data_IF_825736134217
#
_entry.id   IF_825736134217
#
_cell.length_a   1.000
_cell.length_b   1.000
_cell.length_c   1.000
_cell.angle_alpha   90.00
_cell.angle_beta   90.00
_cell.angle_gamma   90.00
#
_symmetry.space_group_name_H-M   'P 1'
#
loop_
_entity.id
_entity.type
_entity.pdbx_description
1 polymer ?
#
# COMPACT_ATOMS: atom_id res chain seq x y z
N UNK A 1 -31.79 -2.59 8.27
CA UNK A 1 -30.86 -1.45 9.33
C UNK A 1 -29.61 -1.66 7.56
N UNK A 2 -28.99 -0.56 7.66
CA UNK A 2 -27.70 -0.76 7.37
C UNK A 2 -26.76 -0.63 7.42
N UNK A 3 -26.05 -1.48 7.21
CA UNK A 3 -24.36 -1.45 8.09
C UNK A 3 -23.11 -1.01 7.23
N UNK A 4 -22.49 -0.49 6.99
CA UNK A 4 -21.27 -0.01 6.46
C UNK A 4 -19.66 -1.05 6.84
N UNK A 5 -19.40 -1.32 5.99
CA UNK A 5 -18.09 -2.11 6.60
C UNK A 5 -16.95 -1.62 5.25
N UNK A 6 -15.51 -2.09 5.81
CA UNK A 6 -14.65 -1.95 5.10
C UNK A 6 -13.69 -3.24 4.05
N UNK A 7 -13.97 -3.49 3.42
CA UNK A 7 -12.93 -4.84 2.69
C UNK A 7 -12.03 -4.52 2.04
N UNK A 8 -11.27 -5.43 2.01
CA UNK A 8 -9.74 -5.19 1.55
C UNK A 8 -9.79 -6.20 0.43
N UNK A 9 -8.65 -5.49 -0.88
CA UNK A 9 -8.29 -6.31 -2.08
C UNK A 9 -6.96 -6.19 -1.50
N UNK A 10 -5.78 -7.02 -1.68
CA UNK A 10 -4.49 -7.21 -2.07
C UNK A 10 -4.08 -7.77 -3.31
N UNK A 11 -3.30 -6.95 -4.37
CA UNK A 11 -3.10 -7.44 -5.09
C UNK A 11 -1.10 -7.55 -4.90
N UNK A 12 -0.45 -8.43 -5.27
CA UNK A 12 1.34 -8.80 -5.21
C UNK A 12 1.91 -8.69 -6.44
N UNK A 13 2.78 -7.54 -6.33
CA UNK A 13 3.79 -7.33 -7.63
C UNK A 13 5.17 -8.02 -7.61
N UNK A 14 5.21 -8.49 -8.57
CA UNK A 14 7.13 -8.89 -8.23
C UNK A 14 7.95 -8.27 -9.65
N UNK A 15 9.37 -7.80 -8.81
CA UNK A 15 9.89 -7.97 -10.13
C UNK A 15 9.95 -6.27 -10.96
N UNK A 16 8.57 -5.71 -10.38
CA UNK A 16 8.58 -4.22 -11.29
C UNK A 16 9.26 -3.19 -10.90
N UNK A 17 9.52 -3.11 -9.66
CA UNK A 17 10.23 -2.09 -8.94
C UNK A 17 11.45 -2.31 -9.01
N UNK A 18 12.55 -2.72 -10.19
CA UNK A 18 13.73 -3.29 -10.24
C UNK A 18 13.98 -4.51 -10.10
N UNK A 19 15.03 -5.48 -10.02
CA UNK A 19 15.63 -6.62 -9.54
C UNK A 19 16.87 -6.72 -9.09
N UNK A 20 16.98 -7.20 -7.76
CA UNK A 20 17.75 -7.87 -6.84
C UNK A 20 18.67 -6.92 -6.80
N UNK A 21 19.71 -6.93 -5.98
CA UNK A 21 20.47 -6.19 -5.18
C UNK A 21 21.87 -6.07 -6.55
N UNK A 22 21.86 -4.33 -7.27
CA UNK A 22 22.64 -4.27 -8.11
C UNK A 22 23.33 -2.93 -7.81
N UNK A 23 24.41 -3.07 -8.03
CA UNK A 23 25.24 -1.79 -7.66
C UNK A 23 24.96 -0.37 -8.81
N UNK A 24 24.64 -0.82 -9.93
CA UNK A 24 23.84 -0.16 -10.98
C UNK A 24 22.84 0.26 -11.20
N UNK A 25 21.68 -0.68 -10.70
CA UNK A 25 19.96 0.03 -10.43
C UNK A 25 19.99 1.30 -9.83
N UNK A 26 19.61 2.30 -10.07
CA UNK A 26 19.04 3.14 -9.31
C UNK A 26 17.78 3.73 -9.72
N UNK A 27 16.63 4.40 -9.19
CA UNK A 27 16.04 5.08 -9.61
C UNK A 27 15.03 4.48 -10.81
N UNK A 28 14.48 3.50 -10.37
CA UNK A 28 13.80 2.39 -11.35
C UNK A 28 11.98 2.83 -11.36
N UNK A 29 11.57 3.23 -11.82
CA UNK A 29 10.39 3.75 -12.25
C UNK A 29 9.54 2.34 -12.27
N UNK A 30 8.31 2.70 -11.55
CA UNK A 30 7.23 1.17 -11.77
C UNK A 30 5.60 2.07 -11.96
N UNK A 31 5.28 1.52 -13.06
CA UNK A 31 3.41 1.68 -12.89
C UNK A 31 3.02 0.74 -12.46
N UNK A 32 1.78 0.37 -11.96
CA UNK A 32 1.40 -0.68 -11.50
C UNK A 32 -0.17 -0.54 -11.61
N UNK A 33 -1.00 -1.46 -12.34
CA UNK A 33 -2.65 -1.25 -12.66
C UNK A 33 -3.12 -2.34 -12.09
N UNK A 34 -3.94 -1.86 -11.07
CA UNK A 34 -4.62 -3.16 -10.45
C UNK A 34 -5.64 -3.72 -11.33
N UNK A 35 -5.62 -4.98 -11.06
CA UNK A 35 -6.45 -5.79 -11.96
C UNK A 35 -7.95 -6.03 -11.92
N UNK A 36 -8.40 -5.29 -10.39
CA UNK A 36 -9.67 -5.37 -9.70
C UNK A 36 -10.06 -3.75 -10.02
N UNK A 37 -11.66 -3.53 -10.23
CA UNK A 37 -12.16 -2.62 -9.98
C UNK A 37 -13.21 -2.52 -9.17
N UNK A 38 -13.07 -1.92 -7.85
CA UNK A 38 -13.42 -2.02 -6.61
C UNK A 38 -14.71 -0.37 -6.46
N UNK A 39 -15.64 -0.79 -5.80
CA UNK A 39 -16.38 0.63 -5.96
C UNK A 39 -15.73 1.21 -4.24
N UNK A 40 -16.29 2.71 -4.46
CA UNK A 40 -15.87 3.32 -3.02
C UNK A 40 -14.90 3.24 -2.90
N UNK A 41 -14.03 3.51 -3.40
CA UNK A 41 -12.29 3.40 -2.71
C UNK A 41 -12.06 4.28 -1.57
N UNK A 42 -11.07 3.73 -0.30
CA UNK A 42 -11.45 5.07 0.51
C UNK A 42 -9.54 4.84 0.82
N UNK A 43 -8.95 4.03 0.60
CA UNK A 43 -7.33 3.88 0.52
C UNK A 43 -6.74 3.17 -0.33
N UNK A 44 -5.52 3.54 -0.75
CA UNK A 44 -4.59 3.00 -1.25
C UNK A 44 -3.79 2.39 -0.93
N UNK A 45 -2.92 1.34 -0.41
CA UNK A 45 -1.60 1.67 0.76
C UNK A 45 -0.76 0.71 -0.41
N UNK A 46 0.36 0.85 0.07
CA UNK A 46 1.49 0.34 -0.78
C UNK A 46 2.63 -0.35 0.45
N UNK A 47 2.75 -1.53 0.11
CA UNK A 47 3.71 -2.18 1.28
C UNK A 47 4.96 -2.98 0.33
N UNK A 48 5.89 -1.77 0.47
CA UNK A 48 7.57 -2.52 0.10
C UNK A 48 7.91 -3.63 0.87
N UNK A 49 8.20 -4.72 -0.13
CA UNK A 49 8.82 -5.95 0.30
C UNK A 49 10.76 -5.93 -0.72
N UNK A 50 11.41 -6.43 -0.14
CA UNK A 50 12.85 -6.53 -0.67
C UNK A 50 12.67 -8.13 -1.93
N UNK A 51 12.95 -8.16 -3.14
CA UNK A 51 12.99 -8.45 -3.95
C UNK A 51 13.80 -9.90 -3.69
N UNK A 52 12.98 -10.87 -3.79
CA UNK A 52 13.34 -12.13 -3.09
C UNK A 52 13.73 -13.50 -4.41
N UNK A 53 13.13 -13.09 -5.36
CA UNK A 53 13.21 -13.95 -6.72
C UNK A 53 14.66 -13.58 -6.90
N UNK A 54 15.55 -14.80 -7.45
CA UNK A 54 16.88 -14.82 -7.89
C UNK A 54 17.06 -13.74 -8.89
N UNK A 55 17.73 -13.07 -9.03
CA UNK A 55 18.75 -12.14 -10.01
C UNK A 55 18.96 -13.41 -11.30
N UNK A 56 19.04 -13.21 -12.17
CA UNK A 56 19.63 -13.92 -13.18
C UNK A 56 20.58 -15.01 -13.20
N UNK A 57 21.58 -13.99 -12.23
CA UNK A 57 23.16 -14.72 -11.34
C UNK A 57 22.99 -14.86 -10.44
N UNK A 58 21.68 -15.31 -9.68
CA UNK A 58 21.63 -16.33 -8.49
C UNK A 58 21.92 -15.52 -7.31
N UNK A 59 22.33 -14.32 -7.11
CA UNK A 59 22.00 -13.75 -5.92
C UNK A 59 20.84 -13.44 -5.22
N UNK A 60 21.01 -13.87 -3.86
CA UNK A 60 19.55 -14.29 -3.32
C UNK A 60 20.22 -13.44 -1.65
N UNK A 61 19.41 -13.09 -1.29
CA UNK A 61 19.62 -12.08 -0.42
C UNK A 61 18.88 -12.68 0.98
N UNK A 62 17.85 -13.69 0.75
CA UNK A 62 17.31 -14.08 2.10
C UNK A 62 17.29 -15.66 1.84
N UNK A 63 18.06 -15.90 2.18
CA UNK A 63 18.52 -17.56 2.25
C UNK A 63 17.22 -18.27 2.58
N UNK A 64 16.90 -18.98 1.50
CA UNK A 64 15.85 -19.85 1.97
C UNK A 64 15.72 -20.73 0.77
N UNK A 65 17.08 -21.83 0.46
CA UNK A 65 17.05 -22.34 -0.94
C UNK A 65 15.62 -23.23 -0.34
N UNK A 66 14.85 -23.82 0.52
CA UNK A 66 14.45 -24.72 0.33
C UNK A 66 12.81 -23.92 0.42
N UNK A 67 12.78 -22.44 0.68
CA UNK A 67 11.55 -22.01 0.40
C UNK A 67 10.96 -21.52 -1.58
N UNK A 68 10.29 -22.59 -1.58
CA UNK A 68 9.91 -22.71 -3.07
C UNK A 68 8.98 -21.37 -4.03
N UNK A 69 9.51 -20.32 -3.85
CA UNK A 69 8.98 -19.06 -4.17
C UNK A 69 7.91 -18.59 -3.27
N UNK A 70 8.18 -19.11 -1.73
CA UNK A 70 6.90 -18.39 -1.04
C UNK A 70 7.82 -17.03 -0.49
N UNK A 71 6.77 -16.04 -0.82
CA UNK A 71 6.99 -14.56 -0.62
C UNK A 71 7.12 -14.36 0.95
N UNK A 72 7.78 -13.60 1.51
CA UNK A 72 8.36 -13.07 2.56
C UNK A 72 6.69 -13.23 3.51
N UNK A 73 5.64 -12.20 2.80
CA UNK A 73 4.65 -11.76 3.83
C UNK A 73 3.24 -13.45 3.47
N UNK A 74 4.16 -14.27 2.95
CA UNK A 74 3.10 -15.32 3.57
C UNK A 74 3.70 -16.55 4.74
N UNK A 75 4.81 -15.91 5.09
CA UNK A 75 5.86 -16.49 6.34
C UNK A 75 5.25 -16.74 7.56
N UNK A 76 4.59 -17.53 7.85
CA UNK A 76 4.57 -17.36 9.61
C UNK A 76 5.47 -17.23 10.47
N UNK A 77 6.54 -16.80 10.05
CA UNK A 77 7.22 -16.85 10.79
C UNK A 77 8.28 -15.64 10.86
N UNK A 78 7.71 -14.67 9.52
CA UNK A 78 8.07 -13.06 9.80
C UNK A 78 7.52 -12.63 9.95
N UNK A 79 7.30 -11.34 10.28
CA UNK A 79 6.94 -10.10 11.11
C UNK A 79 6.10 -9.28 9.68
N UNK A 80 6.24 -9.83 8.38
CA UNK A 80 5.77 -9.32 7.40
C UNK A 80 4.10 -9.49 7.78
N UNK A 81 3.35 -8.78 6.71
CA UNK A 81 3.54 -7.67 5.52
C UNK A 81 4.07 -6.65 6.59
N UNK A 82 3.60 -6.30 7.63
CA UNK A 82 3.37 -4.74 8.22
C UNK A 82 4.86 -4.52 8.48
N UNK A 83 6.11 -5.11 8.97
CA UNK A 83 7.46 -5.05 8.29
C UNK A 83 7.76 -5.25 7.05
N UNK A 84 7.92 -3.83 6.48
CA UNK A 84 8.46 -3.59 5.40
C UNK A 84 9.80 -3.55 4.82
N UNK A 85 10.41 -3.07 3.79
CA UNK A 85 11.75 -3.66 3.15
C UNK A 85 12.73 -2.63 4.13
N UNK A 86 13.21 -2.56 4.86
CA UNK A 86 14.36 -1.68 5.34
C UNK A 86 15.11 -0.82 4.15
N UNK A 87 15.14 0.48 4.68
CA UNK A 87 15.71 1.38 3.76
C UNK A 87 14.75 1.63 2.47
N UNK A 88 13.92 1.06 2.13
CA UNK A 88 13.10 1.42 0.85
C UNK A 88 12.81 2.95 0.62
N UNK A 89 13.00 3.25 0.22
CA UNK A 89 13.27 4.64 -0.30
C UNK A 89 12.38 4.90 -2.03
N UNK A 90 10.92 4.95 -1.98
CA UNK A 90 9.97 5.42 -2.87
C UNK A 90 9.55 6.16 -2.83
N UNK A 91 10.05 7.19 -4.30
CA UNK A 91 9.72 8.34 -4.23
C UNK A 91 8.90 8.77 -5.85
N UNK A 92 8.30 10.26 -6.33
CA UNK A 92 7.38 10.85 -6.79
C UNK A 92 6.24 9.81 -6.95
N UNK A 93 5.58 9.17 -5.37
CA UNK A 93 4.68 8.93 -5.51
C UNK A 93 3.17 9.69 -6.02
N UNK A 94 2.48 8.29 -6.58
CA UNK A 94 1.01 9.38 -6.96
C UNK A 94 0.23 7.99 -7.82
N UNK A 95 -0.97 8.56 -6.67
CA UNK A 95 -2.22 7.04 -7.63
C UNK A 95 -3.55 8.32 -8.45
N UNK A 96 -3.59 7.23 -8.99
CA UNK A 96 -4.68 7.84 -9.86
C UNK A 96 -6.35 6.78 -9.57
N UNK A 97 -7.28 7.12 -9.41
CA UNK A 97 -8.45 6.73 -9.29
C UNK A 97 -9.61 6.71 -10.83
N UNK A 98 -9.59 5.73 -11.05
CA UNK A 98 -10.85 6.19 -12.80
C UNK A 98 -9.66 7.17 -13.67
N UNK A 99 -9.83 8.52 -13.69
CA UNK A 99 -9.15 9.44 -14.41
C UNK A 99 -8.42 10.58 -13.77
N UNK A 100 -8.39 10.37 -11.82
CA UNK A 100 -8.55 11.21 -11.43
C UNK A 100 -7.17 11.42 -10.43
N UNK A 101 -6.29 12.07 -10.18
CA UNK A 101 -4.92 12.00 -10.16
C UNK A 101 -5.16 12.08 -8.07
N UNK A 102 -5.21 11.38 -7.09
CA UNK A 102 -5.05 11.51 -5.37
C UNK A 102 -4.71 12.80 -5.08
N UNK A 103 -3.16 12.55 -5.79
CA UNK A 103 -2.28 13.92 -5.42
C UNK A 103 -2.09 15.23 -6.48
N UNK A 104 -2.27 16.26 -6.03
CA UNK A 104 -1.93 17.28 -7.18
C UNK A 104 -1.02 17.24 -7.75
N UNK A 105 0.02 16.46 -7.10
CA UNK A 105 1.18 16.86 -7.78
C UNK A 105 2.11 14.66 -7.10
N UNK A 106 2.96 14.53 -7.82
CA UNK A 106 4.00 13.30 -7.36
C UNK A 106 4.01 13.84 -6.22
N UNK A 107 4.32 13.06 -5.18
CA UNK A 107 5.00 13.61 -3.62
C UNK A 107 6.11 12.50 -3.39
N UNK A 108 7.20 12.96 -2.62
CA UNK A 108 7.88 12.49 -1.92
C UNK A 108 7.44 12.04 -0.25
N UNK A 109 7.07 10.51 -0.40
CA UNK A 109 6.80 10.29 1.08
C UNK A 109 7.25 10.02 2.42
N UNK A 110 7.28 10.71 3.16
CA UNK A 110 8.25 10.86 4.27
C UNK A 110 7.20 10.60 5.70
N UNK A 111 7.44 10.49 6.45
CA UNK A 111 7.27 10.41 8.20
C UNK A 111 5.55 12.03 7.96
N UNK A 112 5.87 13.10 7.82
CA UNK A 112 5.58 13.46 7.99
C UNK A 112 4.11 13.69 6.65
N UNK A 113 4.32 13.01 5.96
CA UNK A 113 3.04 13.51 4.77
C UNK A 113 2.22 11.91 5.28
N UNK A 114 3.20 10.87 5.79
CA UNK A 114 2.78 9.49 6.36
C UNK A 114 1.89 10.22 7.55
N UNK A 115 2.20 10.68 8.44
CA UNK A 115 1.14 11.42 9.55
C UNK A 115 -0.36 12.28 9.25
N UNK A 116 0.03 13.15 8.61
CA UNK A 116 -0.86 13.86 7.59
C UNK A 116 -2.25 13.22 7.49
N UNK A 117 -1.52 11.72 6.32
CA UNK A 117 -2.52 11.05 5.68
C UNK A 117 -3.71 9.95 7.05
N UNK A 118 -2.47 9.58 8.06
CA UNK A 118 -2.74 8.28 8.67
C UNK A 118 -3.52 8.97 9.81
N UNK A 119 -3.30 10.40 10.29
CA UNK A 119 -4.26 10.79 11.31
C UNK A 119 -5.41 11.20 10.74
N UNK A 120 -5.40 11.97 9.50
CA UNK A 120 -7.38 11.83 9.37
C UNK A 120 -7.94 10.91 9.03
N UNK A 121 -7.28 9.81 9.15
CA UNK A 121 -8.18 8.50 8.65
C UNK A 121 -8.92 7.91 10.24
N UNK A 122 -10.36 8.10 10.09
CA UNK A 122 -10.87 7.37 11.24
C UNK A 122 -11.15 8.63 12.35
N UNK A 123 -10.22 9.83 12.45
CA UNK A 123 -9.97 11.00 13.56
C UNK A 123 -11.37 11.39 13.50
N UNK A 124 -12.22 11.90 14.46
CA UNK A 124 -12.90 13.03 14.28
C UNK A 124 -12.91 14.17 13.75
N UNK A 125 -13.68 14.56 12.96
CA UNK A 125 -13.53 16.28 12.45
C UNK A 125 -11.87 16.31 11.66
N UNK A 126 -11.17 14.85 10.99
CA UNK A 126 -10.08 14.84 10.23
C UNK A 126 -8.93 15.17 10.79
N UNK A 127 -9.04 15.09 12.60
CA UNK A 127 -7.95 15.17 13.52
C UNK A 127 -7.58 16.66 13.60
N UNK A 128 -8.69 17.31 13.40
CA UNK A 128 -8.80 19.11 14.18
C UNK A 128 -9.00 18.82 15.33
N UNK A 129 -9.38 18.12 15.95
CA UNK A 129 -9.85 18.01 17.70
C UNK A 129 -9.14 16.62 18.06
N UNK A 130 -8.05 16.76 18.98
CA UNK A 130 -7.06 16.10 19.46
C UNK A 130 -7.74 14.83 20.71
N UNK A 131 -9.13 14.48 20.83
CA UNK A 131 -9.31 13.74 21.32
C UNK A 131 -9.36 12.35 20.96
N UNK A 132 -9.74 12.02 19.44
CA UNK A 132 -9.07 10.53 18.84
C UNK A 132 -8.41 11.44 17.65
N UNK A 133 -7.11 11.05 17.30
CA UNK A 133 -6.07 10.89 16.55
C UNK A 133 -5.40 9.72 16.16
N UNK A 134 -5.11 8.86 15.00
CA UNK A 134 -4.25 7.86 14.78
C UNK A 134 -2.91 8.49 14.42
N UNK A 135 -2.40 7.23 14.97
CA UNK A 135 -0.64 7.37 14.28
C UNK A 135 -0.01 7.33 15.72
N UNK A 136 0.09 6.17 15.89
CA UNK A 136 1.09 5.57 16.93
C UNK A 136 2.49 5.05 16.70
N UNK A 137 2.82 5.12 15.58
CA UNK A 137 4.05 4.75 14.81
C UNK A 137 4.71 6.10 14.89
N UNK A 138 6.16 6.05 15.78
CA UNK A 138 7.10 7.16 15.80
C UNK A 138 7.52 7.05 14.65
N UNK A 139 8.57 8.39 14.31
CA UNK A 139 9.49 8.42 13.50
C UNK A 139 10.48 7.46 13.07
N UNK A 140 11.24 7.35 13.87
CA UNK A 140 12.42 5.97 14.07
C UNK A 140 11.31 4.29 13.60
N UNK A 141 10.33 4.63 14.26
CA UNK A 141 9.52 2.91 13.79
C UNK A 141 9.52 2.80 12.55
N UNK A 142 8.58 4.20 11.60
CA UNK A 142 8.23 4.72 10.17
C UNK A 142 9.29 4.10 9.50
N UNK A 143 10.40 4.91 9.34
CA UNK A 143 11.68 4.82 8.78
C UNK A 143 12.66 3.85 8.49
N UNK A 144 12.77 2.94 9.58
CA UNK A 144 13.38 1.51 9.78
C UNK A 144 12.33 0.13 9.54
N UNK A 145 11.31 -0.03 9.72
CA UNK A 145 10.59 -1.18 9.32
C UNK A 145 9.08 -0.75 9.00
N UNK A 146 8.45 0.47 9.24
CA UNK A 146 6.91 0.23 8.79
C UNK A 146 6.98 1.30 7.68
N UNK A 147 8.13 1.35 6.57
CA UNK A 147 7.55 2.41 5.61
C UNK A 147 6.22 1.87 4.72
N UNK A 148 5.34 2.37 5.01
CA UNK A 148 4.53 1.31 4.20
C UNK A 148 3.69 2.81 3.39
N UNK A 149 3.08 2.87 2.03
CA UNK A 149 2.97 4.70 1.87
C UNK A 149 1.03 3.76 1.56
N UNK A 150 0.44 5.74 2.29
CA UNK A 150 -1.07 5.50 2.37
C UNK A 150 -1.30 6.59 1.58
N UNK A 151 -2.57 6.47 0.20
CA UNK A 151 -2.86 7.80 0.09
C UNK A 151 -4.45 7.25 0.57
N UNK A 152 -5.35 8.61 1.20
CA UNK A 152 -6.39 8.80 0.78
C UNK A 152 -7.17 8.67 0.30
N UNK A 153 -8.30 8.21 -0.71
CA UNK A 153 -8.84 8.32 -2.11
C UNK A 153 -10.28 8.62 -1.74
N UNK A 154 -10.50 8.61 -0.11
CA UNK A 154 -12.34 8.78 -0.29
C UNK A 154 -12.76 10.22 -0.70
N UNK A 155 -11.51 11.42 -1.05
CA UNK A 155 -12.65 12.50 -1.51
C UNK A 155 -12.59 12.54 -2.64
N UNK A 156 -11.99 11.78 -4.14
CA UNK A 156 -11.97 11.38 -5.26
C UNK A 156 -12.54 10.48 -5.52
N UNK A 157 -13.05 9.14 -4.98
CA UNK A 157 -13.64 8.11 -5.73
C UNK A 157 -15.35 8.69 -5.75
N UNK A 158 -15.62 8.39 -6.73
CA UNK A 158 -16.79 7.96 -7.49
C UNK A 158 -17.82 7.40 -6.58
N UNK A 159 -18.99 7.95 -5.60
CA UNK A 159 -19.62 6.26 -5.23
C UNK A 159 -20.58 5.56 -6.22
N UNK A 160 -20.20 4.38 -5.56
CA UNK A 160 -20.81 3.40 -6.33
C UNK A 160 -20.69 2.89 -7.80
N UNK A 161 -19.86 3.49 -8.28
CA UNK A 161 -19.37 2.95 -9.36
C UNK A 161 -17.69 2.92 -9.37
N UNK A 162 -17.33 1.62 -10.01
CA UNK A 162 -16.25 0.77 -10.15
C UNK A 162 -14.88 1.68 -10.98
N UNK A 163 -13.85 1.66 -10.15
CA UNK A 163 -12.92 2.32 -10.76
C UNK A 163 -11.48 1.61 -10.50
N UNK A 164 -10.64 1.76 -11.70
CA UNK A 164 -9.46 1.32 -11.82
C UNK A 164 -8.54 2.11 -10.89
N UNK A 165 -7.74 1.74 -10.19
CA UNK A 165 -6.30 2.06 -9.25
C UNK A 165 -5.04 2.05 -10.26
N UNK A 166 -4.55 3.12 -10.52
CA UNK A 166 -3.07 2.93 -11.05
C UNK A 166 -2.13 3.36 -10.04
N UNK A 167 -1.21 2.66 -9.71
CA UNK A 167 0.01 3.04 -8.75
C UNK A 167 1.25 3.25 -9.36
N UNK A 168 1.86 4.68 -9.50
CA UNK A 168 2.77 5.21 -10.39
C UNK A 168 4.06 5.39 -9.53
N UNK A 169 5.64 5.16 -9.07
CA UNK A 169 6.35 5.37 -8.55
C UNK A 169 7.56 5.25 -8.91
N UNK A 170 8.95 5.95 -8.53
CA UNK A 170 10.55 5.34 -8.73
C UNK A 170 10.95 5.05 -7.47
N UNK A 171 10.84 3.40 -7.25
CA UNK A 171 12.24 2.96 -6.54
C UNK A 171 13.72 3.65 -6.41
N UNK A 172 13.92 4.35 -5.56
CA UNK A 172 15.32 4.99 -5.50
C UNK A 172 15.90 4.07 -4.58
N UNK A 173 16.37 2.68 -4.25
CA UNK A 173 17.39 2.30 -3.63
C UNK A 173 17.97 1.14 -4.63
N UNK A 174 19.09 0.73 -4.30
CA UNK A 174 19.75 -0.09 -5.13
C UNK A 174 19.44 -1.24 -5.46
N UNK A 175 18.27 -1.73 -4.12
CA UNK A 175 17.67 -3.24 -3.95
C UNK A 175 16.03 -3.14 -4.71
N UNK A 176 16.03 -4.00 -5.88
CA UNK A 176 14.99 -4.18 -6.09
C UNK A 176 13.78 -4.62 -5.24
N UNK A 177 12.52 -3.57 -5.24
CA UNK A 177 11.81 -3.96 -4.84
C UNK A 177 10.19 -4.70 -5.30
N UNK A 178 9.64 -5.89 -4.33
CA UNK A 178 8.46 -6.50 -4.55
C UNK A 178 7.41 -5.61 -4.20
N UNK A 179 5.84 -5.08 -4.44
CA UNK A 179 5.03 -4.54 -4.22
C UNK A 179 3.75 -5.50 -3.68
N UNK A 180 3.38 -5.26 -2.53
CA UNK A 180 2.17 -5.80 -2.13
C UNK A 180 1.36 -3.91 -2.19
N UNK A 181 0.17 -4.38 -3.14
CA UNK A 181 -0.76 -3.01 -2.94
C UNK A 181 -2.00 -4.01 -2.40
N UNK A 182 -2.68 -2.85 -1.23
CA UNK A 182 -3.94 -2.97 -0.81
C UNK A 182 -4.75 -2.18 -0.77
N UNK A 183 -6.35 -1.88 -1.50
CA UNK A 183 -7.33 -1.37 -2.02
C UNK A 183 -8.08 -1.73 -0.59
N UNK A 184 -8.26 -0.42 -0.05
CA UNK A 184 -9.65 -0.48 1.27
C UNK A 184 -10.98 0.43 0.33
N UNK A 185 -11.68 -0.63 0.47
CA UNK A 185 -12.84 0.14 0.07
C UNK A 185 -14.28 -0.06 0.51
N UNK A 186 -15.23 0.37 0.75
CA UNK A 186 -16.13 0.09 1.70
C UNK A 186 -17.31 -0.70 1.00
N UNK A 187 -18.44 -1.59 1.83
CA UNK A 187 -19.07 -2.17 0.67
C UNK A 187 -20.11 -1.79 2.01
N UNK A 188 -21.52 -2.12 1.77
CA UNK A 188 -23.01 -1.71 2.11
C UNK A 188 -24.26 -2.87 2.24
N UNK A 189 -24.42 -3.89 3.46
CA UNK A 189 -25.41 -4.42 3.58
C UNK A 189 -26.17 -3.80 4.16
N UNK A 190 -27.26 -4.12 3.58
CA UNK A 190 -28.37 -3.56 4.10
C UNK A 190 -29.10 -5.43 5.04
N UNK A 191 -29.97 -4.76 6.22
CA UNK A 191 -30.58 -6.44 6.84
C UNK A 191 -32.11 -5.84 6.99
N UNK A 192 -33.06 -6.49 6.91
CA UNK A 192 -34.49 -6.57 7.37
C UNK A 192 -34.56 -6.69 9.20
N UNK A 193 -35.15 -5.89 9.30
CA UNK A 193 -35.01 -5.90 11.34
C UNK A 193 -36.51 -6.81 11.65
N UNK A 194 -37.23 -6.82 11.11
CA UNK A 194 -38.60 -7.72 11.04
C UNK A 194 -38.02 -9.38 10.42
N UNK A 195 -37.85 -9.45 9.30
CA UNK A 195 -38.08 -10.32 8.25
C UNK A 195 -36.73 -10.96 8.95
N UNK A 196 -35.69 -10.73 9.17
CA UNK A 196 -33.81 -11.14 9.05
C UNK A 196 -33.67 -11.06 8.00
N UNK A 197 -33.98 -11.26 6.48
CA UNK A 197 -33.48 -11.22 5.35
C UNK A 197 -32.47 -10.22 4.93
N UNK A 198 -31.27 -10.74 4.13
CA UNK A 198 -30.18 -9.70 3.64
C UNK A 198 -29.82 -9.63 2.18
#
# INVERSE_FOLDING_TARGET
MKVTFQFCYAQYFTQRAGLGISDSQQQVSFNLQLSAFQKNIKQVIVIPFSQTSGDTLGRRHFLNTSAKGTGQFHSPFDSAPWTAQPGSAIRNFQVQVGNDNVFSKTIDYDYEMFNDEIRKMGAVNGAQTHQIDNGLLDLQKYSNIHHYIVADCSRITVKDVPQSVQVSDINGSNQGANLLVLIVYEREMSFDRLTGEV
#
